data_IF_934193507815
#
_entry.id   IF_934193507815
#
_cell.length_a   1.000
_cell.length_b   1.000
_cell.length_c   1.000
_cell.angle_alpha   90.00
_cell.angle_beta   90.00
_cell.angle_gamma   90.00
#
_symmetry.space_group_name_H-M   'P 1'
#
loop_
_entity.id
_entity.type
_entity.pdbx_description
1 polymer ?
#
# COMPACT_ATOMS: atom_id res chain seq x y z
N UNK A 1 24.29 40.80 2.07
CA UNK A 1 23.30 39.63 1.71
C UNK A 1 23.14 38.90 2.98
N UNK A 2 22.37 38.79 3.57
CA UNK A 2 22.13 37.80 4.96
C UNK A 2 21.33 36.57 4.47
N UNK A 3 22.15 35.59 4.58
CA UNK A 3 21.98 34.10 4.27
C UNK A 3 20.80 33.59 5.66
N UNK A 4 19.22 33.82 4.82
CA UNK A 4 18.52 33.94 5.67
C UNK A 4 18.44 32.24 6.70
N UNK A 5 18.39 32.04 7.38
CA UNK A 5 18.43 30.82 7.90
C UNK A 5 17.38 29.78 7.58
N UNK A 6 17.66 28.95 6.95
CA UNK A 6 16.89 27.36 7.03
C UNK A 6 16.56 27.04 8.02
N UNK A 7 16.07 27.16 8.70
CA UNK A 7 15.46 26.50 9.83
C UNK A 7 15.46 24.85 9.31
N UNK A 8 15.78 24.37 10.25
CA UNK A 8 15.97 22.86 9.97
C UNK A 8 14.01 22.44 10.59
N UNK A 9 13.11 23.24 10.01
CA UNK A 9 11.97 22.44 10.28
C UNK A 9 12.13 20.69 9.90
N UNK A 10 11.20 20.87 11.39
CA UNK A 10 11.72 19.34 11.66
C UNK A 10 10.70 18.36 10.74
N UNK A 11 11.37 17.78 10.10
CA UNK A 11 10.92 16.50 9.36
C UNK A 11 10.19 15.45 9.66
N UNK A 12 10.38 15.86 10.91
CA UNK A 12 9.58 14.88 11.75
C UNK A 12 8.11 14.95 12.37
N UNK A 13 7.26 16.38 11.81
CA UNK A 13 6.02 17.11 12.01
C UNK A 13 5.30 16.97 10.52
N UNK A 14 5.94 16.74 9.41
CA UNK A 14 5.31 16.36 7.57
C UNK A 14 4.91 14.65 7.48
N UNK A 15 5.20 14.13 8.63
CA UNK A 15 5.22 12.92 9.02
C UNK A 15 4.26 11.80 9.42
N UNK A 16 3.25 13.00 10.18
CA UNK A 16 2.66 12.77 11.39
C UNK A 16 1.17 11.82 10.18
N UNK A 17 1.11 10.44 10.00
CA UNK A 17 0.20 10.08 9.48
C UNK A 17 -1.07 9.99 10.01
N UNK A 18 -2.07 10.70 9.88
CA UNK A 18 -3.52 10.87 10.24
C UNK A 18 -3.98 9.49 9.82
N UNK A 19 -3.58 8.46 10.76
CA UNK A 19 -3.94 7.44 10.00
C UNK A 19 -4.64 6.06 11.79
N UNK A 20 -3.79 6.52 13.11
CA UNK A 20 -4.20 5.76 14.03
C UNK A 20 -3.45 6.64 15.38
N UNK A 21 -4.32 7.21 16.13
CA UNK A 21 -3.55 7.53 17.04
C UNK A 21 -2.24 7.08 17.79
N UNK A 22 -1.03 7.52 17.42
CA UNK A 22 -0.38 6.23 18.58
C UNK A 22 1.15 5.74 17.68
N UNK A 23 0.47 5.47 16.05
CA UNK A 23 1.92 4.63 15.51
C UNK A 23 2.74 5.82 14.52
N UNK A 24 4.17 6.06 15.12
CA UNK A 24 4.94 6.26 14.29
C UNK A 24 5.34 5.28 13.45
N UNK A 25 5.63 5.75 11.94
CA UNK A 25 5.93 4.63 10.98
C UNK A 25 7.93 5.45 10.85
N UNK A 26 8.40 4.66 11.35
CA UNK A 26 9.73 5.14 11.40
C UNK A 26 10.30 4.58 9.74
N UNK A 27 10.77 5.50 9.28
CA UNK A 27 11.23 5.51 7.74
C UNK A 27 13.14 5.55 8.06
N UNK A 28 13.07 4.77 7.24
CA UNK A 28 14.82 4.45 7.26
C UNK A 28 15.77 5.07 6.39
N UNK A 29 16.15 5.57 6.17
CA UNK A 29 17.48 6.33 5.28
C UNK A 29 17.00 5.73 4.16
N UNK A 30 17.45 4.00 3.66
CA UNK A 30 17.07 3.83 2.43
C UNK A 30 15.75 3.60 1.92
N UNK A 31 14.64 3.77 3.03
CA UNK A 31 13.29 3.97 3.03
C UNK A 31 12.99 5.49 2.52
N UNK A 32 13.91 6.38 2.42
CA UNK A 32 13.69 7.50 2.05
C UNK A 32 14.55 8.25 0.99
N UNK A 33 15.39 7.39 0.32
CA UNK A 33 15.69 6.90 -0.69
C UNK A 33 14.79 6.66 -1.73
N UNK A 34 14.40 5.90 -1.58
CA UNK A 34 13.27 5.43 -2.46
C UNK A 34 12.01 6.30 -2.16
N UNK A 35 11.82 7.05 -1.39
CA UNK A 35 10.82 7.74 -1.34
C UNK A 35 11.08 8.54 -2.32
N UNK A 36 12.16 9.29 -2.47
CA UNK A 36 12.93 10.52 -3.26
C UNK A 36 12.76 10.38 -4.58
N UNK A 37 13.18 9.15 -5.16
CA UNK A 37 13.47 8.09 -6.31
C UNK A 37 12.09 8.10 -6.69
N UNK A 38 10.80 7.55 -6.64
CA UNK A 38 9.40 7.70 -6.45
C UNK A 38 9.38 8.82 -6.65
N UNK A 39 8.79 10.01 -5.79
CA UNK A 39 8.63 11.37 -6.02
C UNK A 39 8.98 12.09 -7.61
N UNK A 40 10.90 11.96 -7.23
CA UNK A 40 11.56 12.38 -8.76
C UNK A 40 10.94 11.51 -9.97
N UNK A 41 11.05 10.18 -9.84
CA UNK A 41 10.20 9.54 -11.63
C UNK A 41 8.77 9.93 -11.67
N UNK A 42 8.22 10.00 -10.81
CA UNK A 42 6.52 9.39 -11.05
C UNK A 42 5.67 11.38 -10.80
N UNK A 43 6.32 12.24 -10.08
CA UNK A 43 5.46 13.77 -10.09
C UNK A 43 4.77 13.18 -8.07
N UNK A 44 4.84 11.97 -8.03
CA UNK A 44 3.69 11.46 -6.99
C UNK A 44 4.60 11.33 -5.25
N UNK A 45 4.16 12.15 -4.48
CA UNK A 45 4.61 11.77 -3.21
C UNK A 45 4.28 10.08 -2.30
N UNK A 46 4.83 9.21 -2.76
CA UNK A 46 4.44 8.00 -1.61
C UNK A 46 3.55 8.22 -0.16
N UNK A 47 2.91 8.15 0.58
CA UNK A 47 2.59 7.96 2.15
C UNK A 47 3.78 7.09 2.88
N UNK A 48 4.21 6.37 2.39
CA UNK A 48 4.58 5.04 2.71
C UNK A 48 5.43 3.71 1.82
N UNK A 49 6.49 3.44 2.30
CA UNK A 49 7.36 2.61 1.21
C UNK A 49 7.25 1.53 2.00
N UNK A 50 7.15 0.08 1.78
CA UNK A 50 7.70 -1.59 2.75
C UNK A 50 8.21 -2.39 1.31
N UNK A 51 9.16 -2.43 1.91
CA UNK A 51 10.41 -3.37 1.56
C UNK A 51 9.81 -5.09 2.31
N UNK A 52 9.31 -5.88 1.09
CA UNK A 52 9.18 -7.36 1.28
C UNK A 52 10.08 -7.76 0.94
N UNK A 53 11.08 -8.38 1.61
CA UNK A 53 12.24 -9.22 1.35
C UNK A 53 11.59 -10.72 0.96
N UNK A 54 10.88 -11.11 1.66
CA UNK A 54 10.68 -12.69 0.79
C UNK A 54 10.34 -12.74 -0.89
N UNK A 55 9.73 -11.32 -1.32
CA UNK A 55 8.95 -11.80 -1.98
C UNK A 55 9.91 -10.63 -3.31
N UNK A 56 11.01 -10.18 -2.80
CA UNK A 56 11.87 -8.89 -3.50
C UNK A 56 11.27 -8.18 -4.39
N UNK A 57 10.36 -7.33 -3.25
CA UNK A 57 9.35 -6.36 -3.71
C UNK A 57 9.18 -4.74 -2.86
N UNK A 58 9.28 -3.84 -3.68
CA UNK A 58 9.09 -2.88 -3.07
C UNK A 58 7.83 -1.94 -2.94
N UNK A 59 6.98 -2.05 -2.24
CA UNK A 59 5.25 -1.55 -1.78
C UNK A 59 5.57 -0.27 -1.58
N UNK A 60 5.07 0.48 -2.31
CA UNK A 60 4.44 2.50 -2.13
C UNK A 60 3.00 2.50 -1.52
N UNK A 61 2.82 3.41 -1.13
CA UNK A 61 1.58 3.50 -0.56
C UNK A 61 1.39 5.15 -1.09
N UNK A 62 0.07 5.21 -1.54
CA UNK A 62 0.13 6.53 -2.49
C UNK A 62 -1.38 6.90 -1.58
N UNK A 63 -1.36 8.73 -1.34
CA UNK A 63 -2.53 9.07 -1.06
C UNK A 63 -4.00 8.54 -2.05
N UNK A 64 -5.08 8.47 -1.51
CA UNK A 64 -6.31 8.65 -2.07
C UNK A 64 -6.26 9.22 -3.24
N UNK A 65 -6.61 9.27 -4.82
CA UNK A 65 -6.69 9.56 -5.65
C UNK A 65 -5.28 10.01 -6.70
N UNK A 66 -4.48 9.47 -5.62
CA UNK A 66 -2.62 9.59 -6.37
C UNK A 66 -2.13 8.35 -7.29
N UNK A 67 -2.86 7.22 -7.38
CA UNK A 67 -2.36 6.21 -8.03
C UNK A 67 -2.53 5.94 -9.61
N UNK A 68 -3.62 7.13 -10.09
CA UNK A 68 -3.92 7.39 -11.57
C UNK A 68 -2.77 8.17 -12.18
N UNK A 69 -2.36 8.67 -10.87
CA UNK A 69 -1.08 10.20 -11.51
C UNK A 69 0.61 9.13 -11.39
N UNK A 70 0.22 7.96 -10.70
CA UNK A 70 1.62 7.76 -9.93
C UNK A 70 1.65 6.65 -11.29
N UNK A 71 0.87 6.03 -11.79
CA UNK A 71 0.46 5.29 -12.83
C UNK A 71 1.18 5.44 -14.00
N UNK A 72 0.47 6.91 -14.42
CA UNK A 72 0.64 7.73 -15.69
C UNK A 72 -0.42 6.82 -16.61
N UNK A 73 -0.52 7.69 -18.15
CA UNK A 73 -1.21 7.24 -18.91
C UNK A 73 -0.48 5.87 -19.62
N UNK A 74 -1.42 4.76 -19.65
CA UNK A 74 -0.43 3.24 -19.75
C UNK A 74 -0.25 2.67 -19.20
N UNK A 75 0.25 3.48 -17.95
CA UNK A 75 1.28 3.11 -17.21
C UNK A 75 2.71 2.77 -17.50
N UNK A 76 2.83 3.78 -18.26
CA UNK A 76 4.29 4.25 -18.56
C UNK A 76 5.37 4.76 -17.61
N UNK A 77 4.66 5.56 -16.97
CA UNK A 77 5.73 6.41 -16.32
C UNK A 77 6.36 4.87 -14.98
N UNK A 78 5.46 4.07 -14.42
CA UNK A 78 5.83 2.87 -13.35
C UNK A 78 6.53 1.47 -14.52
N UNK A 79 6.49 1.90 -15.52
CA UNK A 79 6.80 0.76 -16.64
C UNK A 79 8.44 0.60 -16.47
N UNK A 80 9.12 1.95 -16.48
CA UNK A 80 10.03 2.75 -16.59
C UNK A 80 10.80 2.85 -14.93
N UNK A 81 9.87 3.28 -14.25
CA UNK A 81 10.49 3.14 -13.00
C UNK A 81 11.07 1.82 -12.48
N UNK A 82 9.96 0.73 -13.09
CA UNK A 82 10.18 -1.05 -12.65
C UNK A 82 11.26 -1.54 -13.42
N UNK A 83 11.71 -0.79 -14.29
CA UNK A 83 12.49 -1.38 -15.70
C UNK A 83 14.20 -0.80 -14.71
N UNK A 84 13.86 0.15 -14.60
CA UNK A 84 15.27 0.98 -13.63
C UNK A 84 15.53 -0.22 -12.80
N UNK A 85 14.69 0.03 -11.55
CA UNK A 85 14.90 -0.80 -9.98
C UNK A 85 14.79 -2.05 -10.15
N UNK A 86 14.61 -2.72 -11.46
CA UNK A 86 14.90 -3.92 -11.44
C UNK A 86 16.38 -4.38 -12.23
N UNK A 87 16.90 -3.82 -13.18
CA UNK A 87 18.22 -3.90 -13.25
C UNK A 87 19.02 -3.13 -12.19
N UNK A 88 19.39 -2.56 -11.50
CA UNK A 88 19.94 -2.34 -10.12
C UNK A 88 19.16 -2.83 -8.72
N UNK A 89 18.24 -3.22 -8.58
CA UNK A 89 18.34 -3.95 -7.19
C UNK A 89 17.55 -5.14 -7.48
N UNK A 90 17.29 -5.25 -8.39
CA UNK A 90 16.69 -6.78 -8.75
C UNK A 90 15.34 -6.90 -8.16
N UNK A 91 14.34 -5.50 -7.75
CA UNK A 91 13.14 -5.96 -6.86
C UNK A 91 11.78 -5.13 -7.91
N UNK A 92 10.48 -6.38 -7.43
CA UNK A 92 9.65 -5.64 -8.13
C UNK A 92 9.07 -4.61 -7.65
N UNK A 93 8.48 -3.67 -8.22
CA UNK A 93 7.86 -2.69 -7.98
C UNK A 93 5.94 -3.07 -7.68
N UNK A 94 4.91 -2.64 -6.48
CA UNK A 94 3.95 -2.31 -6.46
C UNK A 94 3.56 -0.88 -5.91
N UNK A 95 2.75 -0.69 -6.78
CA UNK A 95 2.18 0.51 -5.96
C UNK A 95 0.19 0.26 -5.58
N UNK A 96 -0.07 0.81 -4.49
CA UNK A 96 -1.58 0.52 -3.86
C UNK A 96 -1.67 2.47 -3.79
N UNK A 97 -2.92 2.15 -3.62
CA UNK A 97 -3.81 3.08 -3.12
C UNK A 97 -4.05 3.33 -1.40
N UNK A 98 -4.00 4.64 -0.94
CA UNK A 98 -4.41 4.31 0.57
C UNK A 98 -5.95 4.61 0.64
N UNK A 99 -6.40 4.23 1.53
CA UNK A 99 -7.95 4.41 1.85
C UNK A 99 -8.00 4.96 3.70
N UNK A 100 -8.94 6.04 3.94
CA UNK A 100 -9.00 6.32 5.51
C UNK A 100 -9.79 5.55 6.10
N UNK A 101 -10.45 4.41 5.80
CA UNK A 101 -11.18 3.60 5.98
C UNK A 101 -10.53 2.23 5.97
N UNK A 102 -10.39 1.79 7.25
CA UNK A 102 -9.85 0.45 6.75
C UNK A 102 -10.55 -0.53 5.99
N UNK A 103 -11.45 -0.79 5.98
CA UNK A 103 -12.19 -1.64 5.02
C UNK A 103 -11.81 -1.60 3.70
N UNK A 104 -12.31 -0.17 3.52
CA UNK A 104 -11.75 1.02 1.84
C UNK A 104 -10.26 0.31 1.75
N UNK A 105 -9.29 0.54 2.44
CA UNK A 105 -8.13 0.10 1.93
C UNK A 105 -7.89 -1.62 2.37
N UNK A 106 -8.53 -2.11 2.47
CA UNK A 106 -8.48 -3.81 2.03
C UNK A 106 -9.10 -4.04 0.76
N UNK A 107 -10.06 -3.55 0.66
CA UNK A 107 -10.50 -3.52 -0.94
C UNK A 107 -9.50 -2.87 -1.60
N UNK A 108 -8.41 -1.76 -1.53
CA UNK A 108 -8.03 -1.47 -2.49
C UNK A 108 -6.54 -2.34 -2.57
N UNK A 109 -6.26 -2.57 -1.31
CA UNK A 109 -5.13 -3.89 -1.46
C UNK A 109 -5.26 -5.04 -2.18
N UNK A 110 -6.49 -5.81 -2.31
CA UNK A 110 -7.08 -6.59 -3.24
C UNK A 110 -7.41 -6.41 -4.94
N UNK A 111 -7.37 -5.22 -4.80
CA UNK A 111 -7.39 -4.93 -6.66
C UNK A 111 -7.01 -5.40 -7.60
N UNK A 112 -6.89 -5.78 -8.44
CA UNK A 112 -8.40 -5.16 -9.24
C UNK A 112 -9.52 -6.58 -8.79
N UNK A 113 -9.09 -7.49 -7.79
CA UNK A 113 -10.50 -8.51 -7.71
C UNK A 113 -12.25 -7.77 -7.01
N UNK A 114 -13.23 -7.70 -7.77
CA UNK A 114 -13.82 -7.06 -6.95
C UNK A 114 -14.76 -7.57 -5.67
N UNK A 115 -14.39 -6.82 -4.95
CA UNK A 115 -14.71 -6.87 -3.02
C UNK A 115 -16.01 -6.59 -3.06
N UNK A 116 -17.32 -6.42 -3.15
CA UNK A 116 -18.21 -6.01 -2.80
C UNK A 116 -18.05 -5.54 -1.11
N UNK A 117 -17.69 -6.29 -0.37
CA UNK A 117 -17.98 -6.08 1.12
C UNK A 117 -16.74 -6.52 1.65
N UNK A 118 -16.17 -5.95 2.77
CA UNK A 118 -15.44 -6.19 3.77
C UNK A 118 -15.99 -5.97 4.88
N UNK A 119 -15.84 -6.74 6.07
CA UNK A 119 -16.08 -6.46 7.63
C UNK A 119 -14.79 -7.00 8.46
N UNK A 120 -14.26 -6.56 9.42
CA UNK A 120 -13.46 -6.31 10.44
C UNK A 120 -13.96 -7.10 11.53
N UNK A 121 -13.50 -8.68 12.60
CA UNK A 121 -14.00 -8.63 13.35
C UNK A 121 -12.64 -9.13 14.20
N UNK A 122 -12.69 -9.17 15.81
CA UNK A 122 -12.01 -9.58 16.68
C UNK A 122 -12.37 -10.52 17.00
N UNK A 123 -11.43 -11.77 16.54
CA UNK A 123 -11.11 -13.29 17.30
C UNK A 123 -9.95 -13.32 18.20
N UNK A 124 -10.77 -13.40 19.64
CA UNK A 124 -10.15 -13.09 20.66
C UNK A 124 -9.09 -12.22 20.56
N UNK A 125 -8.01 -11.84 20.18
CA UNK A 125 -6.79 -10.95 20.34
C UNK A 125 -6.44 -10.42 19.30
N UNK A 126 -6.85 -11.27 17.83
CA UNK A 126 -6.91 -11.27 16.57
C UNK A 126 -8.06 -9.95 16.31
N UNK A 127 -7.26 -8.86 15.45
CA UNK A 127 -8.27 -8.59 14.22
C UNK A 127 -8.05 -8.91 12.94
N UNK A 128 -9.20 -9.68 12.43
CA UNK A 128 -9.57 -10.31 11.08
C UNK A 128 -10.46 -9.56 10.35
N UNK A 129 -9.99 -8.93 8.85
CA UNK A 129 -10.70 -8.56 8.11
C UNK A 129 -11.03 -9.85 6.82
N UNK A 130 -12.45 -9.77 6.77
CA UNK A 130 -13.09 -11.09 5.94
C UNK A 130 -13.56 -10.29 5.10
N UNK A 131 -12.76 -10.09 3.57
CA UNK A 131 -13.11 -9.92 2.39
C UNK A 131 -13.92 -11.05 1.63
N UNK A 132 -15.30 -9.96 1.59
CA UNK A 132 -16.38 -10.68 0.49
C UNK A 132 -15.91 -10.63 -0.84
N UNK A 133 -15.26 -11.69 -1.77
CA UNK A 133 -15.00 -11.73 -3.13
C UNK A 133 -15.64 -12.16 -4.00
N UNK A 134 -16.07 -11.33 -5.09
CA UNK A 134 -16.84 -12.55 -6.62
C UNK A 134 -16.31 -13.39 -6.46
N UNK A 135 -17.03 -14.88 -6.25
CA UNK A 135 -16.51 -16.25 -7.06
C UNK A 135 -15.31 -16.38 -8.17
N UNK A 136 -15.37 -15.53 -9.47
CA UNK A 136 -14.58 -16.20 -10.31
C UNK A 136 -13.46 -14.82 -10.12
N UNK A 137 -13.52 -14.20 -8.75
CA UNK A 137 -11.92 -13.58 -8.73
C UNK A 137 -11.26 -13.90 -7.48
N UNK A 138 -11.50 -14.42 -6.87
CA UNK A 138 -10.62 -15.67 -5.36
C UNK A 138 -9.45 -15.79 -6.41
N UNK A 139 -9.13 -16.08 -6.75
CA UNK A 139 -7.83 -16.32 -7.48
C UNK A 139 -6.71 -15.03 -7.97
N UNK A 140 -7.55 -14.08 -8.19
CA UNK A 140 -7.02 -12.39 -8.79
C UNK A 140 -7.26 -11.95 -6.91
N UNK A 141 -7.81 -12.14 -6.29
CA UNK A 141 -7.30 -11.79 -4.60
C UNK A 141 -6.25 -12.67 -4.32
N UNK A 142 -6.26 -13.76 -4.03
CA UNK A 142 -5.00 -14.16 -3.69
C UNK A 142 -3.46 -14.00 -4.05
N UNK A 143 -3.76 -13.53 -5.31
CA UNK A 143 -2.27 -13.48 -6.44
C UNK A 143 -1.85 -14.86 -6.41
N UNK A 144 -0.65 -14.89 -7.48
CA UNK A 144 0.14 -15.83 -7.67
C UNK A 144 0.62 -16.26 -6.60
N UNK A 145 0.79 -17.46 -6.23
CA UNK A 145 1.84 -18.04 -5.03
C UNK A 145 1.08 -17.51 -3.62
N UNK A 146 -0.26 -16.74 -3.77
CA UNK A 146 -0.41 -15.96 -2.66
C UNK A 146 0.08 -14.39 -2.49
N UNK A 147 0.84 -14.10 -3.27
CA UNK A 147 1.50 -12.53 -3.21
C UNK A 147 1.43 -11.47 -2.88
N UNK A 148 -0.27 -11.55 -3.56
CA UNK A 148 -1.23 -10.46 -3.47
C UNK A 148 -1.85 -10.40 -1.57
N UNK A 149 -2.44 -11.32 -1.69
CA UNK A 149 -3.06 -11.69 0.09
C UNK A 149 -1.76 -11.81 1.14
N UNK A 150 -0.63 -11.92 0.55
CA UNK A 150 0.74 -11.74 1.65
C UNK A 150 1.23 -10.33 2.17
N UNK A 151 1.15 -9.38 1.08
CA UNK A 151 1.01 -8.24 0.52
C UNK A 151 -0.22 -7.08 0.98
N UNK A 152 -0.73 -7.97 1.42
CA UNK A 152 -2.63 -7.04 1.65
C UNK A 152 -1.91 -6.97 3.52
N UNK A 153 -1.76 -8.12 3.86
CA UNK A 153 -1.60 -8.54 5.34
C UNK A 153 -0.64 -8.02 5.95
N UNK A 154 0.62 -7.44 5.01
CA UNK A 154 1.65 -6.94 5.85
C UNK A 154 1.56 -5.42 5.52
N UNK A 155 0.59 -4.54 5.15
CA UNK A 155 0.31 -3.30 4.84
C UNK A 155 -1.03 -3.07 5.90
N UNK A 156 -1.89 -3.80 5.73
CA UNK A 156 -2.93 -4.08 6.76
C UNK A 156 -2.83 -3.80 8.22
N UNK A 157 -1.59 -4.88 8.34
CA UNK A 157 -1.03 -4.72 9.83
C UNK A 157 -0.43 -3.19 10.28
N UNK A 158 -0.02 -3.03 9.47
CA UNK A 158 0.79 -1.77 9.31
C UNK A 158 0.18 -0.50 9.65
N UNK A 159 -0.77 -0.55 8.88
CA UNK A 159 -1.63 1.21 9.07
C UNK A 159 -2.66 0.75 9.80
N UNK A 160 -3.44 -0.61 10.40
CA UNK A 160 -4.57 -0.66 10.77
C UNK A 160 -4.91 -1.56 12.04
N UNK A 161 -3.54 -1.86 12.29
CA UNK A 161 -3.40 -3.42 13.20
C UNK A 161 -4.27 -4.18 12.84
N UNK A 162 -4.31 -4.97 11.71
CA UNK A 162 -5.06 -5.80 11.07
C UNK A 162 -4.48 -7.21 11.17
N UNK A 163 -4.50 -8.03 11.92
CA UNK A 163 -3.53 -9.51 11.75
C UNK A 163 -3.68 -9.90 10.90
N UNK A 164 -5.01 -10.59 10.18
CA UNK A 164 -5.27 -11.33 8.93
C UNK A 164 -6.21 -10.95 7.95
N UNK A 165 -5.94 -11.11 6.84
CA UNK A 165 -7.33 -10.71 5.89
C UNK A 165 -7.28 -12.29 5.35
N UNK A 166 -8.89 -12.66 5.89
CA UNK A 166 -9.39 -14.11 5.02
C UNK A 166 -10.75 -13.72 3.93
N UNK A 167 -10.65 -14.39 2.92
CA UNK A 167 -10.98 -14.67 1.38
C UNK A 167 -12.42 -15.09 1.46
N UNK A 168 -13.28 -14.96 1.86
CA UNK A 168 -14.78 -15.52 1.60
C UNK A 168 -15.61 -15.29 0.66
N UNK A 169 -16.47 -16.17 -0.23
CA UNK A 169 -16.79 -16.00 -1.10
C UNK A 169 -18.36 -14.89 -0.74
N UNK A 170 -18.42 -13.98 -2.02
CA UNK A 170 -19.61 -13.04 -2.23
C UNK A 170 -20.61 -13.98 -2.50
N UNK A 171 -21.84 -14.11 -2.29
CA UNK A 171 -22.77 -14.89 -2.98
C UNK A 171 -24.06 -13.69 -2.62
N UNK A 172 -24.57 -12.91 -3.70
CA UNK A 172 -25.49 -12.47 -3.52
C UNK A 172 -26.78 -12.72 -2.56
N UNK A 173 -27.80 -12.02 -1.74
CA UNK A 173 -28.41 -12.75 -1.05
C UNK A 173 -29.92 -12.63 -2.05
N UNK A 174 -30.15 -13.96 -2.49
CA UNK A 174 -31.13 -14.24 -3.26
C UNK A 174 -32.55 -13.31 -2.56
N UNK A 175 -33.15 -12.61 -3.37
CA UNK A 175 -34.53 -11.52 -2.97
C UNK A 175 -35.51 -12.72 -2.77
#
# INVERSE_FOLDING_TARGET
VSLGSWRSWEWSDLWRCRGIPGRKVIITPEQFRYIQLFHNMLGVRPKDVVEDKEENRLIFVVEKGDLGRAVGRGGRKLKTMRRLLKGDLDMSIEVVEFDDTPEGFVINLLSPARVPRVRIVKQGDETVAIAYVVEQDKSIAIGKNGRRIKRARILAKRWYDIDNIKIATWTTPTS
#
